data_IF_181203172787
#
_entry.id   IF_181203172787
#
_cell.length_a   1.000
_cell.length_b   1.000
_cell.length_c   1.000
_cell.angle_alpha   90.00
_cell.angle_beta   90.00
_cell.angle_gamma   90.00
#
_symmetry.space_group_name_H-M   'P 1'
#
loop_
_entity.id
_entity.type
_entity.pdbx_description
1 polymer ?
#
# COMPACT_ATOMS: atom_id res chain seq x y z
N UNK A 1 -2.77 52.62 28.08
CA UNK A 1 -2.56 51.53 27.03
C UNK A 1 -1.87 49.83 27.21
N UNK A 2 -3.16 49.17 26.92
CA UNK A 2 -2.90 47.57 27.19
C UNK A 2 -3.30 46.78 26.24
N UNK A 3 -2.31 46.49 25.26
CA UNK A 3 -3.14 45.12 24.27
C UNK A 3 -1.98 44.02 24.73
N UNK A 4 -2.95 43.10 25.56
CA UNK A 4 -2.51 41.60 26.08
C UNK A 4 -3.29 40.94 26.23
N UNK A 5 -4.63 40.31 25.00
CA UNK A 5 -5.51 39.10 25.65
C UNK A 5 -6.07 38.65 24.28
N UNK A 6 -5.68 38.70 23.31
CA UNK A 6 -6.36 38.19 21.61
C UNK A 6 -5.12 36.92 21.17
N UNK A 7 -3.86 37.09 22.15
CA UNK A 7 -2.99 35.89 21.44
C UNK A 7 -3.68 34.40 21.60
N UNK A 8 -4.06 33.80 22.75
CA UNK A 8 -4.60 32.86 23.10
C UNK A 8 -5.33 32.17 22.32
N UNK A 9 -6.51 32.78 21.61
CA UNK A 9 -7.78 32.95 20.82
C UNK A 9 -7.33 32.15 19.50
N UNK A 10 -6.43 32.86 19.07
CA UNK A 10 -6.07 32.53 17.52
C UNK A 10 -5.15 31.35 17.16
N UNK A 11 -4.19 30.47 18.35
CA UNK A 11 -3.81 29.87 18.26
C UNK A 11 -4.72 28.39 18.42
N UNK A 12 -5.99 28.53 19.32
CA UNK A 12 -6.64 27.14 19.49
C UNK A 12 -7.69 27.30 18.14
N UNK A 13 -7.74 28.34 17.33
CA UNK A 13 -8.56 28.26 15.73
C UNK A 13 -7.67 27.52 14.82
N UNK A 14 -6.02 27.72 15.06
CA UNK A 14 -5.70 26.61 14.23
C UNK A 14 -5.59 25.54 14.43
N UNK A 15 -5.49 24.67 15.44
CA UNK A 15 -4.97 22.89 16.07
C UNK A 15 -6.75 22.50 15.73
N UNK A 16 -7.78 23.30 15.24
CA UNK A 16 -9.25 23.06 15.02
C UNK A 16 -9.30 22.52 13.46
N UNK A 17 -8.26 23.18 12.72
CA UNK A 17 -8.34 23.06 11.27
C UNK A 17 -7.43 22.22 10.49
N UNK A 18 -6.76 20.96 11.26
CA UNK A 18 -5.90 19.93 11.29
C UNK A 18 -6.22 18.86 11.03
N UNK A 19 -7.50 18.53 10.98
CA UNK A 19 -8.04 17.32 10.95
C UNK A 19 -7.84 17.00 9.53
N UNK A 20 -6.54 16.02 9.14
CA UNK A 20 -6.74 16.01 7.89
C UNK A 20 -8.05 15.71 6.56
N UNK A 21 -7.87 17.07 5.94
CA UNK A 21 -8.86 17.01 4.85
C UNK A 21 -8.29 16.19 3.72
N UNK A 22 -8.58 14.96 2.82
CA UNK A 22 -8.47 14.18 2.20
C UNK A 22 -7.39 14.87 1.49
N UNK A 23 -6.08 14.83 1.02
CA UNK A 23 -5.16 14.82 0.44
C UNK A 23 -5.91 15.55 -1.64
N UNK A 24 -6.27 16.16 -1.89
CA UNK A 24 -7.00 16.46 -3.11
C UNK A 24 -5.88 16.34 -4.14
N UNK A 25 -5.64 15.21 -5.28
CA UNK A 25 -4.70 15.84 -6.07
C UNK A 25 -4.72 16.92 -6.97
N UNK A 26 -3.43 17.44 -7.50
CA UNK A 26 -3.78 18.98 -8.59
C UNK A 26 -4.36 18.34 -9.66
N UNK A 27 -4.74 19.06 -10.58
CA UNK A 27 -5.56 18.89 -11.97
C UNK A 27 -4.71 18.92 -12.62
N UNK A 28 -4.66 17.52 -13.92
CA UNK A 28 -3.57 17.10 -14.79
C UNK A 28 -2.80 15.89 -14.23
N UNK A 29 -3.03 15.37 -13.03
CA UNK A 29 -2.45 14.23 -12.37
C UNK A 29 -3.32 13.25 -12.88
N UNK A 30 -3.15 11.63 -13.03
CA UNK A 30 -3.78 10.65 -12.88
C UNK A 30 -4.44 11.03 -11.49
N UNK A 31 -5.66 10.50 -11.65
CA UNK A 31 -6.38 10.60 -10.16
C UNK A 31 -7.61 8.99 -10.28
N UNK A 32 -7.99 8.25 -11.14
CA UNK A 32 -9.02 7.20 -11.30
C UNK A 32 -8.19 6.20 -11.50
N UNK A 33 -7.51 5.38 -10.70
CA UNK A 33 -7.08 3.49 -10.82
C UNK A 33 -7.51 2.90 -10.51
N UNK A 34 -7.10 1.77 -10.58
CA UNK A 34 -7.11 0.59 -10.63
C UNK A 34 -5.81 -0.43 -9.64
N UNK A 35 -5.95 -1.01 -9.01
CA UNK A 35 -5.08 -2.16 -8.07
C UNK A 35 -5.40 -3.26 -8.56
N UNK A 36 -4.18 -3.91 -8.71
CA UNK A 36 -3.90 -5.26 -9.06
C UNK A 36 -2.56 -5.78 -8.20
N UNK A 37 -2.61 -6.72 -7.11
CA UNK A 37 -1.65 -7.27 -6.67
C UNK A 37 -0.98 -8.88 -7.03
N UNK A 38 0.14 -8.39 -7.09
CA UNK A 38 0.26 -10.03 -7.45
C UNK A 38 1.39 -9.77 -6.27
N UNK A 39 1.97 -12.02 -6.19
CA UNK A 39 2.64 -11.99 -5.24
C UNK A 39 3.64 -14.06 -5.79
N UNK A 40 4.85 -13.38 -5.58
CA UNK A 40 5.77 -14.69 -5.79
C UNK A 40 5.51 -15.22 -4.86
N UNK A 41 5.53 -15.46 -3.69
CA UNK A 41 5.41 -15.72 -2.44
C UNK A 41 3.82 -16.19 -2.00
N UNK A 42 3.40 -17.37 -2.24
CA UNK A 42 1.97 -18.54 -2.30
C UNK A 42 1.37 -18.46 -0.96
N UNK A 43 2.07 -18.95 -0.21
CA UNK A 43 1.51 -19.16 1.28
C UNK A 43 3.01 -18.77 2.05
N UNK A 44 2.67 -17.84 3.17
CA UNK A 44 3.45 -17.31 4.51
C UNK A 44 3.27 -18.44 5.22
N UNK A 45 4.43 -18.00 6.56
CA UNK A 45 4.35 -19.61 7.45
C UNK A 45 2.75 -19.29 8.51
N UNK A 46 2.22 -20.12 8.53
CA UNK A 46 0.93 -20.39 9.23
C UNK A 46 0.52 -19.14 9.94
N UNK A 47 -0.05 -18.46 9.37
CA UNK A 47 -0.95 -17.26 10.54
C UNK A 47 -1.68 -17.82 11.77
N UNK A 48 -1.86 -16.64 12.77
CA UNK A 48 -3.04 -16.75 13.68
C UNK A 48 -4.40 -17.42 13.18
N UNK A 49 -4.84 -18.45 13.77
CA UNK A 49 -6.38 -18.85 13.25
C UNK A 49 -7.31 -17.78 12.85
N UNK A 50 -6.89 -16.81 13.76
CA UNK A 50 -8.03 -14.92 13.43
C UNK A 50 -7.60 -14.80 11.86
N UNK A 51 -6.45 -14.87 10.90
CA UNK A 51 -6.30 -14.35 10.19
C UNK A 51 -6.16 -14.78 8.77
N UNK A 52 -6.70 -16.25 9.17
CA UNK A 52 -7.17 -17.48 8.36
C UNK A 52 -8.80 -17.09 8.29
N UNK A 53 -9.33 -16.38 9.22
CA UNK A 53 -10.91 -16.68 9.12
C UNK A 53 -11.13 -15.20 8.42
N UNK A 54 -10.30 -13.67 8.33
CA UNK A 54 -10.15 -12.76 7.16
C UNK A 54 -9.66 -12.57 5.87
N UNK A 55 -9.07 -13.84 6.02
CA UNK A 55 -8.39 -13.87 4.33
C UNK A 55 -7.33 -13.31 3.97
N UNK A 56 -6.37 -13.22 5.35
CA UNK A 56 -5.40 -12.27 5.47
C UNK A 56 -4.13 -13.03 5.60
N UNK A 57 -4.20 -14.55 5.38
CA UNK A 57 -3.35 -15.19 5.00
C UNK A 57 -2.92 -15.42 3.96
N UNK A 58 -3.29 -15.08 2.49
CA UNK A 58 -2.94 -14.92 1.67
C UNK A 58 -2.09 -13.41 0.99
N UNK A 59 -1.12 -12.93 1.03
CA UNK A 59 -0.09 -12.15 0.75
C UNK A 59 -0.89 -10.89 -0.30
N UNK A 60 -1.58 -11.19 -1.67
CA UNK A 60 -2.06 -10.54 -2.49
C UNK A 60 -3.12 -9.76 -1.85
N UNK A 61 -3.84 -10.49 -0.76
CA UNK A 61 -5.08 -9.79 0.25
C UNK A 61 -4.68 -8.90 0.67
N UNK A 62 -3.93 -8.73 1.29
CA UNK A 62 -3.10 -7.85 2.74
C UNK A 62 -2.61 -6.87 1.64
N UNK A 63 -1.73 -7.41 0.40
CA UNK A 63 -1.61 -5.85 -0.55
C UNK A 63 -2.50 -5.42 -1.61
N UNK A 64 -3.48 -6.34 -1.98
CA UNK A 64 -4.45 -5.49 -2.50
C UNK A 64 -5.09 -4.14 -1.49
N UNK A 65 -5.12 -4.44 -0.39
CA UNK A 65 -6.63 -3.78 0.48
C UNK A 65 -5.61 -2.75 0.72
N UNK A 66 -4.27 -2.98 1.59
CA UNK A 66 -3.54 -1.54 1.94
C UNK A 66 -2.90 -1.01 0.99
N UNK A 67 -2.63 -1.47 -0.29
CA UNK A 67 -2.57 -0.72 -1.30
C UNK A 67 -3.65 0.68 -1.64
N UNK A 68 -5.15 -0.60 -1.67
CA UNK A 68 -6.27 0.45 -2.31
C UNK A 68 -6.44 1.39 -1.24
N UNK A 69 -5.95 1.04 0.24
CA UNK A 69 -6.35 2.55 1.38
C UNK A 69 -5.01 3.33 1.66
N UNK A 70 -4.03 3.05 1.37
CA UNK A 70 -3.03 4.33 1.49
C UNK A 70 -3.41 4.97 -0.42
N UNK A 71 -3.68 4.53 -1.13
CA UNK A 71 -4.32 5.31 -2.55
C UNK A 71 -5.43 6.31 -1.92
N UNK A 72 -6.41 5.81 -1.66
CA UNK A 72 -7.97 6.41 -1.37
C UNK A 72 -7.32 7.71 -0.20
N UNK A 73 -6.25 7.18 0.92
CA UNK A 73 -5.80 8.72 1.37
C UNK A 73 -5.17 9.45 1.25
N UNK A 74 -4.17 8.91 -0.12
CA UNK A 74 -3.52 9.76 -0.71
C UNK A 74 -4.41 10.97 -2.05
N UNK A 75 -5.85 10.58 -2.00
CA UNK A 75 -6.68 11.28 -2.81
C UNK A 75 -7.20 10.87 -4.14
N UNK A 76 -6.42 9.67 -4.24
CA UNK A 76 -6.47 8.66 -5.77
C UNK A 76 -8.43 8.25 -5.43
N UNK A 77 -8.92 7.99 -6.90
CA UNK A 77 -10.46 7.52 -6.99
C UNK A 77 -9.97 5.79 -7.30
N UNK A 78 -10.00 4.97 -6.32
CA UNK A 78 -9.69 3.57 -6.18
C UNK A 78 -10.94 3.06 -6.96
N UNK A 79 -11.20 2.74 -7.82
CA UNK A 79 -12.08 2.12 -8.81
C UNK A 79 -12.70 0.74 -8.64
N UNK A 80 -11.38 -0.36 -8.72
CA UNK A 80 -11.45 -1.38 -8.32
C UNK A 80 -10.12 -2.30 -8.27
N UNK A 81 -10.02 -3.09 -7.62
CA UNK A 81 -9.04 -3.76 -6.40
C UNK A 81 -9.47 -4.95 -7.22
N UNK A 82 -8.28 -5.51 -7.94
CA UNK A 82 -7.85 -7.08 -7.89
C UNK A 82 -6.54 -7.92 -7.57
N UNK A 83 -6.82 -9.24 -6.99
CA UNK A 83 -5.75 -10.05 -6.77
C UNK A 83 -5.60 -11.00 -8.35
N UNK A 84 -4.41 -10.47 -8.33
CA UNK A 84 -4.07 -11.33 -9.86
C UNK A 84 -3.47 -13.36 -9.28
N UNK A 85 -4.03 -13.63 -10.32
CA UNK A 85 -3.79 -15.36 -10.48
C UNK A 85 -2.44 -15.82 -10.42
N UNK A 86 -1.92 -15.21 -11.49
CA UNK A 86 -0.34 -15.15 -12.16
C UNK A 86 0.48 -14.83 -10.67
N UNK A 87 1.81 -15.07 -10.34
CA UNK A 87 2.53 -14.39 -8.98
C UNK A 87 2.92 -12.82 -9.65
N UNK A 88 3.47 -12.71 -11.08
CA UNK A 88 3.40 -11.44 -11.68
C UNK A 88 1.87 -11.16 -12.53
N UNK A 89 1.20 -10.11 -12.62
CA UNK A 89 -0.28 -9.76 -13.76
C UNK A 89 0.83 -9.56 -14.65
N UNK A 90 0.18 -9.82 -15.44
CA UNK A 90 0.27 -10.01 -17.10
C UNK A 90 -0.59 -8.40 -17.26
N UNK A 91 0.70 -8.15 -18.68
CA UNK A 91 0.16 -6.62 -18.64
C UNK A 91 -1.15 -6.52 -19.59
N UNK A 92 -1.57 -7.51 -20.39
CA UNK A 92 -2.97 -7.52 -21.22
C UNK A 92 -4.29 -7.99 -19.47
N UNK A 93 -3.58 -8.61 -18.69
CA UNK A 93 -4.66 -8.67 -17.41
C UNK A 93 -4.95 -7.34 -16.87
N UNK A 94 -4.16 -6.37 -16.95
CA UNK A 94 -4.01 -5.07 -16.31
C UNK A 94 -4.59 -3.99 -17.22
N UNK A 95 -4.36 -4.61 -18.34
CA UNK A 95 -5.18 -3.18 -19.60
C UNK A 95 -6.81 -3.29 -19.70
N UNK A 96 -6.80 -4.68 -19.48
CA UNK A 96 -8.44 -5.21 -19.63
C UNK A 96 -9.14 -4.91 -18.37
N UNK A 97 -8.36 -4.94 -17.16
CA UNK A 97 -9.30 -4.61 -16.31
C UNK A 97 -9.21 -2.82 -15.82
N UNK A 98 -8.29 -2.08 -15.98
CA UNK A 98 -8.38 -0.52 -16.42
C UNK A 98 -9.35 -0.07 -17.62
N UNK A 99 -9.55 -0.95 -18.35
CA UNK A 99 -10.68 -0.41 -19.49
C UNK A 99 -11.82 -0.69 -18.96
N UNK A 100 -12.14 -1.84 -17.87
CA UNK A 100 -12.98 -2.20 -17.45
C UNK A 100 -14.12 -1.24 -16.77
N UNK A 101 -13.16 -1.00 -15.74
CA UNK A 101 -13.48 -0.22 -15.01
C UNK A 101 -13.32 1.67 -15.13
N UNK A 102 -12.95 1.76 -16.30
CA UNK A 102 -12.99 3.12 -16.92
C UNK A 102 -12.08 4.15 -16.12
N UNK A 103 -11.04 3.36 -15.94
CA UNK A 103 -9.37 3.70 -15.04
C UNK A 103 -8.99 4.82 -15.85
N UNK A 104 -7.57 5.57 -15.38
CA UNK A 104 -6.96 6.17 -15.98
C UNK A 104 -5.45 5.19 -15.56
N UNK A 105 -5.46 4.66 -14.75
CA UNK A 105 -4.06 3.98 -14.52
C UNK A 105 -4.26 2.73 -14.15
N UNK A 106 -3.34 1.97 -14.42
CA UNK A 106 -3.29 0.59 -12.58
C UNK A 106 -2.14 0.51 -12.31
N UNK A 107 -2.79 0.56 -10.68
CA UNK A 107 -0.94 0.89 -9.79
C UNK A 107 -1.43 -0.91 -9.74
N UNK A 108 -0.29 -1.05 -9.96
CA UNK A 108 0.48 -2.68 -9.58
C UNK A 108 1.25 -2.72 -8.41
N UNK A 109 1.22 -3.77 -7.31
CA UNK A 109 2.04 -3.98 -6.82
C UNK A 109 2.44 -5.54 -6.65
N UNK A 110 3.66 -6.13 -6.50
CA UNK A 110 4.02 -7.36 -6.70
C UNK A 110 4.80 -7.52 -5.39
N UNK A 111 4.80 -8.88 -4.65
CA UNK A 111 5.35 -8.81 -3.69
C UNK A 111 6.63 -10.25 -4.30
N UNK A 112 7.80 -9.64 -4.31
CA UNK A 112 8.89 -10.03 -4.99
C UNK A 112 9.22 -11.50 -4.01
N UNK A 113 9.62 -11.14 -2.62
CA UNK A 113 10.78 -11.63 -1.38
C UNK A 113 10.25 -11.74 -0.45
N UNK A 114 9.38 -12.35 0.80
CA UNK A 114 9.58 -12.12 2.32
C UNK A 114 10.07 -13.25 2.90
N UNK A 115 11.30 -12.52 3.59
CA UNK A 115 11.75 -13.52 4.37
C UNK A 115 11.57 -12.96 5.71
N UNK A 116 11.24 -14.09 6.42
CA UNK A 116 11.05 -14.17 8.17
C UNK A 116 12.09 -14.92 8.40
N UNK A 117 12.76 -15.51 7.91
CA UNK A 117 13.95 -16.33 8.54
C UNK A 117 15.07 -15.42 9.98
N UNK A 118 15.71 -14.46 9.48
CA UNK A 118 16.08 -13.59 10.29
C UNK A 118 15.90 -13.01 11.25
N UNK A 119 14.14 -13.01 11.40
CA UNK A 119 13.19 -12.52 12.41
C UNK A 119 13.91 -12.99 14.21
N UNK A 120 14.00 -14.19 13.89
CA UNK A 120 14.24 -14.95 15.21
C UNK A 120 15.86 -14.95 15.88
N UNK A 121 16.48 -14.66 14.62
CA UNK A 121 17.79 -14.66 14.73
C UNK A 121 18.40 -13.23 14.95
N UNK A 122 18.31 -12.32 14.17
CA UNK A 122 18.07 -10.84 13.46
C UNK A 122 17.62 -9.95 13.88
N UNK A 123 16.12 -10.11 14.26
CA UNK A 123 15.16 -9.24 14.84
C UNK A 123 14.85 -8.30 13.75
N UNK A 124 15.16 -8.96 12.18
CA UNK A 124 14.54 -8.70 11.14
C UNK A 124 14.18 -9.44 10.21
N UNK A 125 12.99 -8.65 9.31
CA UNK A 125 12.66 -9.20 8.23
C UNK A 125 12.32 -8.49 7.07
N UNK A 126 12.91 -9.46 6.22
CA UNK A 126 13.23 -8.56 4.68
C UNK A 126 11.75 -8.67 3.86
N UNK A 127 11.56 -8.12 3.51
CA UNK A 127 10.91 -7.03 2.36
C UNK A 127 10.82 -6.84 1.18
N UNK A 128 10.79 -7.63 -0.06
CA UNK A 128 10.92 -6.93 -1.54
C UNK A 128 9.74 -6.81 -2.17
N UNK A 129 9.06 -5.69 -2.50
CA UNK A 129 8.10 -5.32 -3.31
C UNK A 129 8.85 -4.09 -4.66
N UNK A 130 7.97 -5.19 -5.35
CA UNK A 130 8.17 -4.24 -6.87
C UNK A 130 6.93 -3.48 -7.08
N UNK A 131 6.68 -1.93 -7.55
CA UNK A 131 5.35 -1.25 -8.07
C UNK A 131 5.22 -0.64 -9.35
N UNK A 132 4.69 -0.75 -9.88
CA UNK A 132 4.43 -0.20 -11.14
C UNK A 132 3.00 0.47 -11.18
N UNK A 133 3.40 1.66 -12.38
CA UNK A 133 1.90 2.57 -12.87
C UNK A 133 2.07 2.21 -14.56
N UNK A 134 1.08 1.69 -14.90
CA UNK A 134 0.44 1.00 -16.36
C UNK A 134 -0.56 1.99 -16.56
N UNK A 135 -0.26 2.49 -18.06
CA UNK A 135 -1.39 2.98 -18.52
C UNK A 135 -2.78 1.92 -19.32
N UNK A 136 -3.09 2.89 -19.64
CA UNK A 136 -4.99 2.02 -20.77
C UNK A 136 -4.38 1.40 -22.32
N UNK A 137 -3.05 1.50 -22.62
CA UNK A 137 -2.59 1.23 -23.40
C UNK A 137 -1.33 0.31 -23.49
N UNK A 138 -1.09 -0.37 -21.79
CA UNK A 138 0.07 -1.63 -21.40
C UNK A 138 1.15 -0.85 -21.35
N UNK A 139 1.75 0.91 -21.59
CA UNK A 139 2.91 1.19 -21.17
C UNK A 139 3.15 1.30 -19.66
N UNK A 140 4.19 1.18 -19.42
CA UNK A 140 4.60 1.05 -17.97
C UNK A 140 5.05 2.77 -17.66
N UNK A 141 4.24 3.35 -17.53
CA UNK A 141 4.96 4.79 -17.00
C UNK A 141 5.54 5.47 -15.97
N UNK A 142 5.77 4.10 -14.62
CA UNK A 142 6.65 4.22 -14.22
C UNK A 142 6.50 2.95 -13.26
N UNK A 143 7.64 2.62 -12.66
CA UNK A 143 8.07 1.14 -11.70
C UNK A 143 9.61 1.58 -10.53
N UNK A 144 9.18 0.94 -9.72
CA UNK A 144 10.09 1.12 -8.58
C UNK A 144 10.27 -0.45 -7.94
N UNK A 145 11.45 -0.41 -7.02
CA UNK A 145 11.30 -1.70 -6.38
C UNK A 145 12.16 -1.30 -4.93
N UNK A 146 11.35 -1.29 -3.93
CA UNK A 146 11.01 -0.98 -2.42
C UNK A 146 11.58 -2.05 -1.90
N UNK A 147 12.75 -2.14 -1.30
CA UNK A 147 13.21 -2.95 -0.14
C UNK A 147 12.68 -2.38 1.31
N UNK A 148 12.21 -3.35 2.67
CA UNK A 148 11.89 -2.92 3.84
C UNK A 148 12.69 -3.95 4.68
N UNK A 149 13.35 -3.08 5.77
CA UNK A 149 13.78 -4.37 6.59
C UNK A 149 13.28 -4.06 8.02
N UNK A 150 11.58 -3.91 8.16
CA UNK A 150 11.34 -3.98 9.58
C UNK A 150 12.35 -4.59 11.10
N UNK A 151 12.84 -3.87 11.67
CA UNK A 151 12.96 -4.58 12.72
C UNK A 151 11.85 -4.92 14.07
N UNK A 152 12.56 -5.93 14.30
CA UNK A 152 11.76 -7.29 15.52
C UNK A 152 11.69 -6.94 16.60
N UNK A 153 11.13 -7.02 17.38
CA UNK A 153 11.17 -7.73 18.86
C UNK A 153 11.29 -9.19 18.82
N UNK A 154 12.32 -9.89 19.77
CA UNK A 154 12.25 -11.25 19.33
C UNK A 154 11.10 -11.75 19.53
N UNK A 155 10.37 -11.41 20.67
CA UNK A 155 8.57 -11.87 21.05
C UNK A 155 7.76 -11.44 20.14
N UNK A 156 7.56 -10.50 19.13
CA UNK A 156 6.86 -10.68 18.39
C UNK A 156 6.97 -10.98 17.20
N UNK A 157 8.31 -11.93 16.80
CA UNK A 157 8.59 -12.41 15.18
C UNK A 157 8.03 -13.59 14.72
N UNK A 158 7.44 -14.35 15.25
CA UNK A 158 7.40 -15.74 15.14
C UNK A 158 5.52 -15.95 14.09
N UNK A 159 4.82 -14.96 14.90
CA UNK A 159 3.67 -14.46 14.14
C UNK A 159 2.69 -14.16 13.60
N UNK A 160 3.43 -12.81 13.21
CA UNK A 160 2.91 -11.52 12.70
C UNK A 160 3.51 -10.73 11.50
N UNK A 161 3.89 -11.54 10.25
CA UNK A 161 4.23 -11.55 9.02
C UNK A 161 3.82 -10.17 8.49
N UNK A 162 2.24 -10.71 8.78
CA UNK A 162 0.77 -9.84 8.46
C UNK A 162 1.29 -8.54 8.70
N UNK A 163 1.70 -7.42 10.05
CA UNK A 163 1.77 -6.68 10.06
C UNK A 163 3.30 -5.64 9.43
N UNK A 164 4.65 -6.48 9.44
CA UNK A 164 5.05 -6.45 8.66
C UNK A 164 5.29 -6.31 6.93
N UNK A 165 4.49 -6.82 6.39
CA UNK A 165 4.02 -6.92 5.13
C UNK A 165 3.04 -5.35 5.14
N UNK A 166 1.79 -5.71 5.67
CA UNK A 166 1.19 -4.04 5.78
C UNK A 166 2.15 -2.89 6.38
N UNK A 167 2.98 -2.82 6.99
CA UNK A 167 3.54 -1.54 6.84
C UNK A 167 4.34 -1.16 6.14
N UNK A 168 5.64 -2.68 4.93
CA UNK A 168 6.23 -2.33 4.13
C UNK A 168 5.17 -1.77 2.74
N UNK A 169 3.77 -2.65 2.62
CA UNK A 169 3.34 -1.51 1.76
C UNK A 169 3.17 -0.54 1.69
N UNK A 170 2.23 -0.15 3.13
CA UNK A 170 2.48 1.33 3.33
C UNK A 170 3.61 1.87 2.84
N UNK A 171 4.58 2.12 3.29
CA UNK A 171 5.39 2.63 3.15
C UNK A 171 6.31 2.57 1.55
N UNK A 172 5.68 1.81 0.57
CA UNK A 172 6.33 1.32 -0.34
C UNK A 172 5.00 2.13 -1.69
N UNK A 173 4.03 1.80 -0.83
CA UNK A 173 2.51 2.83 -2.37
C UNK A 173 2.92 4.40 -1.92
N UNK A 174 3.32 4.88 -0.85
CA UNK A 174 3.49 6.40 -0.40
C UNK A 174 4.67 7.25 -1.83
N UNK A 175 5.50 6.29 -2.18
CA UNK A 175 6.36 7.01 -3.62
C UNK A 175 5.48 6.45 -4.88
N UNK A 176 4.23 6.35 -4.65
CA UNK A 176 3.50 5.65 -6.22
C UNK A 176 3.40 7.49 -6.46
N UNK A 177 3.33 7.76 -8.24
CA UNK A 177 3.26 9.46 -8.81
C UNK A 177 1.98 9.74 -8.62
#
# INVERSE_FOLDING_TARGET
MRPARILPALLVSVVLTACAAPQVRPQGSIRKVVVVAGSRVDVLPSGSFRQDMIGESNPRTVIARQTEAVLAERGFEVVATRQSQAPVPLTDEVVSFIQQNKAEAGVVVILDWLDTSGAAVMGRVDVVLRLGVVDPSGQVLWTDTFRSQPVVSIYQAQGDWNSFLRRAVIDAVQVVP
#
